data_IF_454993154308
#
_entry.id   IF_454993154308
#
_cell.length_a   1.000
_cell.length_b   1.000
_cell.length_c   1.000
_cell.angle_alpha   90.00
_cell.angle_beta   90.00
_cell.angle_gamma   90.00
#
_symmetry.space_group_name_H-M   'P 1'
#
loop_
_entity.id
_entity.type
_entity.pdbx_description
1 polymer ?
#
# COMPACT_ATOMS: atom_id res chain seq x y z
N UNK A 1 13.33 -35.15 16.58
CA UNK A 1 14.12 -34.85 15.20
C UNK A 1 13.89 -33.64 15.31
N UNK A 2 15.21 -32.41 15.44
CA UNK A 2 15.01 -30.93 15.59
C UNK A 2 15.09 -30.78 13.78
N UNK A 3 13.81 -30.19 13.34
CA UNK A 3 14.01 -29.75 11.71
C UNK A 3 14.73 -28.09 12.09
N UNK A 4 16.49 -28.44 11.59
CA UNK A 4 16.90 -27.17 11.60
C UNK A 4 16.57 -26.35 10.30
N UNK A 5 15.52 -25.67 10.18
CA UNK A 5 15.43 -24.88 9.28
C UNK A 5 16.74 -24.24 8.04
N UNK A 6 17.10 -24.33 6.92
CA UNK A 6 18.16 -24.22 6.87
C UNK A 6 18.04 -22.73 6.76
N UNK A 7 19.56 -21.71 7.95
CA UNK A 7 19.74 -20.24 7.87
C UNK A 7 19.82 -20.00 6.33
N UNK A 8 19.13 -18.83 6.08
CA UNK A 8 19.10 -18.32 4.81
C UNK A 8 20.30 -17.23 4.70
N UNK A 9 21.24 -17.89 3.72
CA UNK A 9 22.57 -17.43 3.20
C UNK A 9 22.67 -15.91 2.67
N UNK A 10 23.88 -14.88 2.89
CA UNK A 10 24.08 -14.11 2.14
C UNK A 10 23.27 -13.64 1.08
N UNK A 11 23.49 -14.33 0.38
CA UNK A 11 23.34 -14.23 -1.52
C UNK A 11 21.47 -14.45 -1.46
N UNK A 12 21.55 -15.65 -0.68
CA UNK A 12 19.64 -15.74 -0.72
C UNK A 12 18.90 -14.02 -0.66
N UNK A 13 19.45 -13.63 0.66
CA UNK A 13 19.33 -12.08 1.67
C UNK A 13 19.27 -11.38 0.55
N UNK A 14 20.45 -11.03 -0.22
CA UNK A 14 20.53 -10.34 -1.65
C UNK A 14 19.52 -10.29 -2.23
N UNK A 15 19.19 -11.40 -3.06
CA UNK A 15 18.40 -11.95 -3.93
C UNK A 15 16.77 -11.68 -3.35
N UNK A 16 15.93 -12.08 -2.34
CA UNK A 16 14.85 -11.77 -1.36
C UNK A 16 14.93 -10.33 -1.92
N UNK A 17 15.87 -9.23 -1.39
CA UNK A 17 15.77 -8.05 -1.17
C UNK A 17 15.49 -7.15 -2.74
N UNK A 18 16.27 -7.85 -3.94
CA UNK A 18 16.04 -7.50 -4.99
C UNK A 18 14.65 -7.84 -5.65
N UNK A 19 14.06 -9.45 -5.09
CA UNK A 19 13.07 -9.41 -5.76
C UNK A 19 11.79 -9.12 -4.98
N UNK A 20 12.50 -8.81 -3.73
CA UNK A 20 10.88 -8.11 -2.85
C UNK A 20 10.65 -6.38 -3.40
N UNK A 21 11.72 -5.79 -3.91
CA UNK A 21 11.65 -4.90 -4.51
C UNK A 21 10.43 -4.19 -5.26
N UNK A 22 10.88 -5.47 -6.41
CA UNK A 22 9.75 -5.67 -7.74
C UNK A 22 8.41 -6.13 -7.38
N UNK A 23 8.30 -6.84 -6.36
CA UNK A 23 7.14 -7.67 -5.81
C UNK A 23 6.15 -6.35 -4.96
N UNK A 24 7.12 -5.49 -4.50
CA UNK A 24 6.60 -4.36 -3.96
C UNK A 24 5.83 -3.01 -4.74
N UNK A 25 7.03 -2.55 -5.95
CA UNK A 25 6.13 -2.15 -6.76
C UNK A 25 5.04 -2.30 -7.75
N UNK A 26 5.08 -4.16 -8.21
CA UNK A 26 3.73 -4.44 -8.89
C UNK A 26 2.66 -4.26 -7.87
N UNK A 27 2.74 -4.84 -6.30
CA UNK A 27 1.85 -4.52 -5.58
C UNK A 27 1.23 -2.94 -5.29
N UNK A 28 2.30 -1.95 -5.39
CA UNK A 28 1.76 -0.54 -4.69
C UNK A 28 1.20 0.17 -5.97
N UNK A 29 1.36 -0.36 -7.33
CA UNK A 29 0.69 -0.13 -8.53
C UNK A 29 -0.98 -0.81 -8.20
N UNK A 30 -1.17 -2.24 -8.11
CA UNK A 30 -2.28 -2.87 -8.34
C UNK A 30 -3.05 -2.15 -6.91
N UNK A 31 -2.58 -1.61 -5.51
CA UNK A 31 -3.40 -0.94 -4.92
C UNK A 31 -3.86 0.49 -5.31
N UNK A 32 -2.73 1.45 -5.97
CA UNK A 32 -3.20 2.53 -6.34
C UNK A 32 -4.01 2.38 -7.44
N UNK A 33 -4.29 1.32 -8.60
CA UNK A 33 -5.73 1.07 -9.81
C UNK A 33 -6.75 0.89 -8.69
N UNK A 34 -7.03 -0.21 -7.49
CA UNK A 34 -8.06 -0.42 -6.82
C UNK A 34 -8.48 0.75 -5.80
N UNK A 35 -7.51 1.78 -5.43
CA UNK A 35 -7.73 2.79 -4.82
C UNK A 35 -8.70 4.19 -5.76
N UNK A 36 -7.79 3.97 -6.77
CA UNK A 36 -8.71 5.39 -8.56
C UNK A 36 -9.97 4.22 -8.37
N UNK A 37 -10.16 3.20 -8.65
CA UNK A 37 -11.56 2.49 -8.60
C UNK A 37 -12.58 2.60 -7.57
N UNK A 38 -11.99 2.45 -6.05
CA UNK A 38 -12.99 2.86 -5.00
C UNK A 38 -12.97 4.19 -4.99
N UNK A 39 -12.46 5.20 -5.81
CA UNK A 39 -13.04 7.03 -5.85
C UNK A 39 -13.80 7.22 -7.01
N UNK A 40 -13.57 6.42 -8.35
CA UNK A 40 -14.88 6.49 -9.15
C UNK A 40 -16.06 5.34 -8.59
N UNK A 41 -15.77 4.52 -7.93
CA UNK A 41 -17.46 3.83 -7.42
C UNK A 41 -17.96 5.05 -6.39
N UNK A 42 -17.34 5.31 -5.79
CA UNK A 42 -17.83 6.32 -4.54
C UNK A 42 -18.31 7.62 -5.12
N UNK A 43 -18.17 8.20 -6.53
CA UNK A 43 -18.36 9.32 -7.35
C UNK A 43 -19.87 8.86 -7.68
N UNK A 44 -19.47 7.70 -8.20
CA UNK A 44 -20.96 7.58 -9.18
C UNK A 44 -22.05 7.05 -8.29
N UNK A 45 -21.71 6.62 -6.49
CA UNK A 45 -22.62 6.01 -5.37
C UNK A 45 -22.72 5.19 -5.62
N UNK A 46 -21.56 3.75 -6.16
CA UNK A 46 -21.72 2.39 -6.29
C UNK A 46 -21.18 1.60 -5.24
N UNK A 47 -22.58 1.35 -4.27
CA UNK A 47 -22.12 1.09 -2.85
C UNK A 47 -21.40 -0.41 -2.84
N UNK A 48 -21.98 -1.51 -3.57
CA UNK A 48 -21.84 -2.50 -3.87
C UNK A 48 -20.27 -2.88 -3.94
N UNK A 49 -20.23 -2.04 -5.48
CA UNK A 49 -18.99 -2.15 -5.76
C UNK A 49 -17.63 -1.43 -4.86
N UNK A 50 -17.73 -0.28 -4.06
CA UNK A 50 -17.28 0.27 -2.89
C UNK A 50 -17.40 -1.45 -1.65
N UNK A 51 -17.74 -1.91 -1.59
CA UNK A 51 -17.72 -3.08 -0.65
C UNK A 51 -16.74 -3.94 -1.12
N UNK A 52 -16.91 -4.63 -1.97
CA UNK A 52 -15.90 -5.83 -2.58
C UNK A 52 -14.44 -4.72 -3.42
N UNK A 53 -14.45 -3.96 -3.59
CA UNK A 53 -13.30 -3.22 -3.31
C UNK A 53 -12.25 -3.26 -1.90
N UNK A 54 -13.09 -2.76 -0.94
CA UNK A 54 -12.87 -2.66 0.38
C UNK A 54 -12.00 -4.69 0.55
N UNK A 55 -12.80 -5.38 0.25
CA UNK A 55 -12.33 -6.67 0.11
C UNK A 55 -11.78 -7.10 -0.54
N UNK A 56 -10.95 -6.70 -1.43
CA UNK A 56 -9.54 -6.57 -2.30
C UNK A 56 -8.34 -5.63 -1.74
N UNK A 57 -8.68 -4.77 -0.98
CA UNK A 57 -7.82 -3.90 -0.65
C UNK A 57 -7.38 -4.45 0.95
N UNK A 58 -8.22 -4.72 1.77
CA UNK A 58 -8.03 -4.85 2.78
C UNK A 58 -6.09 -6.20 3.08
N UNK A 59 -6.67 -6.93 2.43
CA UNK A 59 -5.40 -8.35 2.23
C UNK A 59 -4.07 -7.74 1.71
N UNK A 60 -4.53 -6.98 0.76
CA UNK A 60 -3.19 -6.46 -0.40
C UNK A 60 -2.56 -5.08 0.02
N UNK A 61 -3.26 -4.73 1.56
CA UNK A 61 -2.62 -3.65 2.24
C UNK A 61 -1.66 -4.62 3.52
N UNK A 62 -2.20 -5.54 3.60
CA UNK A 62 -1.84 -6.01 5.30
C UNK A 62 -0.65 -7.14 4.26
N UNK A 63 -0.60 -7.43 2.85
CA UNK A 63 0.52 -8.06 2.34
C UNK A 63 1.78 -7.20 1.89
N UNK A 64 1.38 -5.88 1.87
CA UNK A 64 2.09 -4.84 1.51
C UNK A 64 2.90 -4.83 3.04
N UNK A 65 2.56 -4.48 4.08
CA UNK A 65 2.73 -4.36 5.38
C UNK A 65 4.23 -5.17 5.96
N UNK A 66 3.17 -6.80 5.48
CA UNK A 66 3.82 -7.54 5.69
C UNK A 66 5.49 -7.80 5.15
N UNK A 67 5.71 -7.71 3.64
CA UNK A 67 6.79 -7.61 2.72
C UNK A 67 7.82 -6.38 3.33
N UNK A 68 7.22 -5.16 3.61
CA UNK A 68 7.85 -4.11 4.58
C UNK A 68 8.64 -4.20 5.52
N UNK A 69 7.98 -5.25 6.46
CA UNK A 69 8.43 -5.43 7.63
C UNK A 69 9.71 -6.85 7.06
N UNK A 70 9.56 -7.52 6.48
CA UNK A 70 10.63 -8.50 6.02
C UNK A 70 11.77 -7.99 5.34
N UNK A 71 11.30 -6.78 4.51
CA UNK A 71 12.72 -6.65 4.26
C UNK A 71 13.06 -5.48 4.98
N UNK A 72 12.81 -4.81 5.99
CA UNK A 72 13.72 -4.05 7.03
C UNK A 72 14.30 -5.21 7.62
N UNK A 73 13.59 -6.52 8.02
CA UNK A 73 14.38 -7.44 8.90
C UNK A 73 15.04 -8.14 8.17
N UNK A 74 15.40 -8.03 6.93
CA UNK A 74 16.60 -8.63 5.52
C UNK A 74 17.46 -7.56 5.55
N UNK A 75 17.34 -6.16 5.51
CA UNK A 75 18.02 -5.16 5.26
C UNK A 75 19.41 -4.75 6.48
N UNK A 76 18.34 -5.02 7.50
CA UNK A 76 19.19 -4.99 8.99
C UNK A 76 20.23 -6.16 9.16
N UNK A 77 19.53 -7.49 8.86
CA UNK A 77 20.35 -8.59 9.23
C UNK A 77 21.73 -8.22 8.13
N UNK A 78 21.43 -7.72 6.60
CA UNK A 78 22.72 -7.34 6.30
C UNK A 78 23.53 -6.83 6.46
N UNK A 79 23.16 -5.41 7.01
CA UNK A 79 23.78 -4.23 7.10
C UNK A 79 24.02 -3.64 8.64
N UNK A 80 23.57 -4.51 9.46
CA UNK A 80 23.67 -3.91 11.05
C UNK A 80 22.03 -3.05 11.40
N UNK A 81 21.81 -2.97 12.47
CA UNK A 81 20.58 -2.51 13.17
C UNK A 81 20.22 -1.39 12.10
N UNK A 82 21.24 -0.03 12.01
CA UNK A 82 20.69 1.19 11.04
C UNK A 82 20.73 0.88 9.57
N UNK A 83 21.03 -0.67 9.07
CA UNK A 83 20.87 -1.06 7.69
C UNK A 83 19.67 -0.21 6.85
N UNK A 84 19.75 0.09 6.06
CA UNK A 84 18.98 1.02 5.25
C UNK A 84 18.84 0.54 3.83
N UNK A 85 17.04 0.34 2.92
CA UNK A 85 17.38 0.31 1.32
C UNK A 85 18.58 0.87 0.81
N UNK A 86 18.56 2.16 1.27
CA UNK A 86 19.34 3.57 0.09
C UNK A 86 20.90 2.74 0.60
N UNK A 87 21.53 2.27 1.88
CA UNK A 87 22.72 1.49 1.53
C UNK A 87 23.17 0.42 1.06
N UNK A 88 22.05 -0.74 1.39
CA UNK A 88 22.08 -1.94 0.27
C UNK A 88 22.01 -1.27 -0.76
N UNK A 89 21.39 -0.44 -1.74
CA UNK A 89 21.41 -0.53 -3.08
C UNK A 89 23.28 0.30 -3.52
N UNK A 90 23.56 0.80 -2.42
CA UNK A 90 24.67 1.70 -2.76
C UNK A 90 25.92 0.81 -2.72
N UNK A 91 25.22 -0.48 -1.96
CA UNK A 91 26.55 -1.33 -1.93
C UNK A 91 26.43 -2.68 -3.41
N UNK A 92 25.80 -2.44 -3.93
CA UNK A 92 25.57 -3.09 -5.42
C UNK A 92 26.08 -2.82 -6.41
N UNK A 93 26.41 -3.49 -7.30
CA UNK A 93 27.34 -3.62 -8.12
C UNK A 93 26.60 -2.82 -9.40
N UNK A 94 27.35 -2.37 -10.31
CA UNK A 94 26.35 -2.12 -11.30
C UNK A 94 26.44 -3.43 -12.49
N UNK A 95 25.09 -2.88 -13.54
CA UNK A 95 24.50 -1.83 -13.77
C UNK A 95 23.07 -2.45 -12.77
N UNK A 96 23.26 -3.70 -11.78
CA UNK A 96 22.24 -3.89 -11.20
C UNK A 96 21.81 -2.47 -9.95
N UNK A 97 22.91 -1.85 -9.34
CA UNK A 97 22.07 -0.77 -8.68
C UNK A 97 21.66 0.52 -9.07
N UNK A 98 21.90 0.77 -10.27
CA UNK A 98 21.00 1.62 -11.11
C UNK A 98 19.34 1.32 -11.15
N UNK A 99 19.13 0.16 -11.62
CA UNK A 99 18.13 -0.56 -11.89
C UNK A 99 17.51 -0.51 -10.31
N UNK A 100 18.02 -1.25 -9.56
CA UNK A 100 17.14 -1.07 -8.22
C UNK A 100 17.04 0.60 -7.77
N UNK A 101 18.12 1.00 -7.84
CA UNK A 101 17.77 2.43 -7.54
C UNK A 101 16.29 2.96 -7.98
N UNK A 102 16.19 2.62 -9.52
CA UNK A 102 15.37 3.38 -9.72
C UNK A 102 13.69 2.74 -9.68
N UNK A 103 13.80 1.33 -9.39
CA UNK A 103 12.44 0.48 -8.79
C UNK A 103 12.13 1.39 -7.50
N UNK A 104 13.37 1.41 -6.76
CA UNK A 104 13.08 1.61 -4.96
C UNK A 104 12.78 3.04 -5.18
N UNK A 105 13.20 4.08 -5.98
CA UNK A 105 12.42 5.56 -6.34
C UNK A 105 11.16 5.64 -6.85
N UNK A 106 10.50 4.42 -8.10
CA UNK A 106 9.38 4.15 -8.07
C UNK A 106 8.49 3.94 -6.89
N UNK A 107 8.60 3.40 -6.20
CA UNK A 107 7.78 2.30 -4.83
C UNK A 107 7.87 3.56 -4.04
N UNK A 108 9.12 4.33 -3.73
CA UNK A 108 8.59 5.70 -2.52
C UNK A 108 7.79 6.64 -3.57
N UNK A 109 7.77 6.37 -4.50
CA UNK A 109 6.69 7.66 -5.25
C UNK A 109 5.13 7.08 -5.07
N UNK A 110 5.17 5.64 -5.46
CA UNK A 110 4.00 5.13 -5.90
C UNK A 110 3.20 4.77 -4.21
N UNK A 111 4.12 4.66 -3.23
CA UNK A 111 3.63 4.60 -1.63
C UNK A 111 3.01 5.85 -1.09
N UNK A 112 4.14 6.97 -1.48
CA UNK A 112 3.07 8.21 -1.09
C UNK A 112 1.81 8.55 -2.34
N UNK A 113 1.56 8.44 -3.17
CA UNK A 113 0.21 8.57 -4.40
C UNK A 113 -0.55 7.54 -3.25
N UNK A 114 -0.34 6.27 -3.20
CA UNK A 114 -1.66 5.35 -2.27
C UNK A 114 -1.77 6.15 -1.49
N UNK A 115 -0.82 6.54 -0.38
CA UNK A 115 -1.25 7.34 0.95
C UNK A 115 -2.56 8.21 0.73
N UNK A 116 -1.72 9.20 -0.21
CA UNK A 116 -2.99 10.08 -0.66
C UNK A 116 -4.29 9.87 -1.02
N UNK A 117 -4.24 8.60 -2.11
CA UNK A 117 -5.80 8.20 -2.69
C UNK A 117 -6.40 7.80 -1.32
N UNK A 118 -5.64 6.78 -0.31
CA UNK A 118 -6.59 6.34 1.00
C UNK A 118 -7.12 7.44 1.32
N UNK A 119 -6.90 8.21 2.36
CA UNK A 119 -7.27 10.03 2.54
C UNK A 119 -7.84 10.18 1.85
N UNK A 120 -7.77 10.79 0.90
CA UNK A 120 -8.59 11.17 -0.27
C UNK A 120 -10.36 10.72 -0.39
N UNK A 121 -9.92 9.20 -0.36
CA UNK A 121 -11.03 8.18 -0.71
C UNK A 121 -11.83 8.18 0.67
N UNK A 122 -11.39 8.21 1.85
CA UNK A 122 -11.89 8.19 3.26
C UNK A 122 -12.68 9.57 3.72
N UNK A 123 -11.62 10.45 2.98
CA UNK A 123 -12.71 11.45 3.27
C UNK A 123 -13.97 12.39 2.38
N UNK A 124 -13.89 11.43 1.17
CA UNK A 124 -14.83 11.19 0.37
C UNK A 124 -16.32 10.84 1.16
N UNK A 125 -15.94 9.55 1.00
CA UNK A 125 -16.99 8.24 2.24
C UNK A 125 -17.50 9.20 3.19
N UNK A 126 -16.83 9.91 4.06
CA UNK A 126 -17.31 10.51 5.46
C UNK A 126 -18.02 11.10 4.81
N UNK A 127 -17.74 12.01 3.84
CA UNK A 127 -18.77 13.47 3.47
C UNK A 127 -19.59 13.05 3.10
N UNK A 128 -20.50 11.69 2.13
CA UNK A 128 -20.95 11.17 1.59
C UNK A 128 -22.45 10.47 2.76
N UNK A 129 -21.60 9.71 3.71
CA UNK A 129 -22.20 9.32 4.91
C UNK A 129 -23.13 10.21 5.48
N UNK A 130 -21.97 11.59 5.92
CA UNK A 130 -22.69 12.72 6.25
C UNK A 130 -23.97 13.19 5.74
N UNK A 131 -24.35 13.39 4.51
CA UNK A 131 -25.17 13.64 3.87
C UNK A 131 -26.09 12.62 3.41
N UNK A 132 -25.90 11.98 3.72
CA UNK A 132 -26.89 10.25 3.75
C UNK A 132 -27.66 10.52 5.00
N UNK A 133 -26.67 10.62 6.05
CA UNK A 133 -27.58 10.70 7.46
C UNK A 133 -28.39 12.11 7.72
N UNK A 134 -27.95 13.00 6.73
CA UNK A 134 -28.93 14.62 6.62
C UNK A 134 -30.33 14.06 6.11
N UNK A 135 -29.96 13.83 4.90
CA UNK A 135 -31.19 13.31 4.29
C UNK A 135 -32.19 12.22 5.02
N UNK A 136 -31.72 11.15 5.61
CA UNK A 136 -32.94 10.16 6.02
C UNK A 136 -33.01 10.58 7.24
N UNK A 137 -32.52 12.11 8.26
CA UNK A 137 -33.04 12.15 9.44
C UNK A 137 -33.41 13.71 9.57
N UNK A 138 -33.19 14.46 9.07
CA UNK A 138 -33.38 15.94 8.70
C UNK A 138 -34.43 16.63 8.16
N UNK A 139 -35.55 15.85 7.99
CA UNK A 139 -37.06 16.07 7.09
C UNK A 139 -38.11 16.32 7.96
N UNK A 140 -37.69 16.62 9.51
CA UNK A 140 -39.12 17.06 10.53
C UNK A 140 -39.37 18.78 10.38
N UNK A 141 -38.96 19.14 9.67
CA UNK A 141 -39.02 21.31 9.35
C UNK A 141 -38.95 21.69 8.60
N UNK A 142 -39.54 21.67 7.30
CA UNK A 142 -40.48 23.29 6.97
C UNK A 142 -41.17 23.17 6.04
N UNK A 143 -42.53 23.08 6.50
CA UNK A 143 -43.30 23.81 5.69
C UNK A 143 -44.89 23.95 6.48
N UNK A 144 -45.14 25.54 7.20
CA UNK A 144 -46.22 25.57 7.17
C UNK A 144 -46.62 27.02 7.12
N UNK A 145 -46.83 27.50 5.85
CA UNK A 145 -47.10 28.81 5.56
C UNK A 145 -48.05 29.34 6.94
N UNK A 146 -48.70 30.46 6.77
CA UNK A 146 -49.57 31.24 7.77
C UNK A 146 -49.81 32.52 6.32
#
# INVERSE_FOLDING_TARGET
MSQQSPRMTRQQAVAALVDGVEQDLAAAQAIHGLLERQFQAALRHKGAEIGALAEELAPALDAMDARRRQRVTLVRALHGADGSMGGFIAAQPEPGRAKLAAAWSELERLVVACKAATTRNGNLLAEQFTVMQRVLHGGDGTYAPR
#
